data_IF_978023365002
#
_entry.id   IF_978023365002
#
_cell.length_a   1.000
_cell.length_b   1.000
_cell.length_c   1.000
_cell.angle_alpha   90.00
_cell.angle_beta   90.00
_cell.angle_gamma   90.00
#
_symmetry.space_group_name_H-M   'P 1'
#
loop_
_entity.id
_entity.type
_entity.pdbx_description
1 polymer ?
#
# COMPACT_ATOMS: atom_id res chain seq x y z
N UNK A 1 -10.54 -12.84 -55.82
CA UNK A 1 -11.67 -11.96 -54.79
C UNK A 1 -11.42 -10.85 -54.57
N UNK A 2 -12.69 -9.74 -54.63
CA UNK A 2 -12.27 -8.36 -54.41
C UNK A 2 -12.43 -8.36 -52.50
N UNK A 3 -11.40 -7.80 -52.17
CA UNK A 3 -11.10 -7.57 -51.04
C UNK A 3 -11.64 -6.06 -50.77
N UNK A 4 -13.10 -5.88 -49.88
CA UNK A 4 -13.39 -4.70 -49.24
C UNK A 4 -12.35 -4.36 -48.43
N UNK A 5 -11.95 -3.08 -48.97
CA UNK A 5 -11.01 -2.03 -48.00
C UNK A 5 -12.21 -1.41 -46.74
N UNK A 6 -12.07 -1.69 -45.73
CA UNK A 6 -12.87 -0.91 -44.70
C UNK A 6 -12.60 0.72 -44.70
N UNK A 7 -13.83 1.42 -44.28
CA UNK A 7 -13.78 2.58 -43.86
C UNK A 7 -13.41 3.63 -42.84
N UNK A 8 -12.42 4.00 -42.31
CA UNK A 8 -12.48 4.94 -40.92
C UNK A 8 -13.42 4.75 -40.53
N UNK A 9 -14.87 5.23 -40.93
CA UNK A 9 -16.13 5.17 -39.73
C UNK A 9 -16.13 3.42 -39.50
N UNK A 10 -15.58 3.44 -40.31
CA UNK A 10 -16.21 1.20 -39.83
C UNK A 10 -14.94 0.79 -38.80
N UNK A 11 -13.85 1.28 -38.87
CA UNK A 11 -12.71 1.27 -37.73
C UNK A 11 -12.96 2.10 -36.56
N UNK A 12 -13.86 3.12 -36.58
CA UNK A 12 -13.99 3.33 -35.39
C UNK A 12 -15.35 3.46 -34.16
N UNK A 13 -16.24 2.65 -35.14
CA UNK A 13 -17.33 2.06 -34.90
C UNK A 13 -17.07 1.45 -33.22
N UNK A 14 -17.75 1.63 -32.27
CA UNK A 14 -17.79 1.40 -30.98
C UNK A 14 -16.34 2.10 -30.37
N UNK A 15 -15.25 2.40 -30.42
CA UNK A 15 -14.47 3.22 -29.71
C UNK A 15 -15.10 4.38 -29.31
N UNK A 16 -14.86 3.96 -27.62
CA UNK A 16 -15.25 5.41 -26.88
C UNK A 16 -14.03 5.86 -26.17
N UNK A 17 -14.20 7.01 -25.74
CA UNK A 17 -12.46 7.23 -24.86
C UNK A 17 -12.08 6.51 -23.63
N UNK A 18 -13.11 5.29 -23.31
CA UNK A 18 -13.33 4.68 -22.00
C UNK A 18 -12.91 3.07 -22.87
N UNK A 19 -13.01 2.53 -24.17
CA UNK A 19 -13.05 1.78 -24.89
C UNK A 19 -11.81 1.46 -25.81
N UNK A 20 -10.87 3.13 -25.95
CA UNK A 20 -10.00 3.07 -26.92
C UNK A 20 -8.84 3.22 -25.91
N UNK A 21 -8.75 2.71 -24.83
CA UNK A 21 -7.24 2.63 -23.98
C UNK A 21 -7.41 0.51 -24.07
N UNK A 22 -6.45 0.23 -24.92
CA UNK A 22 -5.95 -0.98 -25.08
C UNK A 22 -5.37 -1.60 -23.91
N UNK A 23 -4.45 -0.57 -22.96
CA UNK A 23 -3.67 -1.20 -22.06
C UNK A 23 -4.39 -0.34 -20.36
N UNK A 24 -5.58 -0.87 -19.76
CA UNK A 24 -5.67 -0.25 -18.61
C UNK A 24 -5.39 -1.28 -17.54
N UNK A 25 -3.95 -2.61 -18.38
CA UNK A 25 -3.88 -3.49 -17.42
C UNK A 25 -2.14 -4.09 -17.86
N UNK A 26 -1.47 -3.25 -18.51
CA UNK A 26 0.40 -3.31 -18.62
C UNK A 26 0.88 -3.64 -17.81
N UNK A 27 0.63 -4.23 -16.87
CA UNK A 27 1.57 -4.97 -15.83
C UNK A 27 2.98 -4.06 -15.65
N UNK A 28 3.26 -3.57 -14.62
CA UNK A 28 4.24 -2.20 -15.17
C UNK A 28 5.36 -3.09 -14.96
N UNK A 29 6.03 -2.80 -15.56
CA UNK A 29 7.69 -2.89 -16.14
C UNK A 29 8.15 -3.07 -14.86
N UNK A 30 9.32 -4.07 -14.18
CA UNK A 30 9.96 -3.96 -12.76
C UNK A 30 10.52 -2.48 -12.70
N UNK A 31 11.46 -1.80 -13.70
CA UNK A 31 11.85 -0.50 -13.35
C UNK A 31 10.84 0.79 -13.05
N UNK A 32 9.66 0.65 -13.81
CA UNK A 32 8.61 1.21 -13.19
C UNK A 32 7.42 1.31 -11.87
N UNK A 33 7.91 -0.31 -11.20
CA UNK A 33 7.76 0.32 -9.74
C UNK A 33 8.54 0.71 -8.85
N UNK A 34 7.83 1.32 -7.84
CA UNK A 34 8.68 2.09 -6.40
C UNK A 34 9.16 1.21 -5.69
N UNK A 35 10.56 1.35 -5.12
CA UNK A 35 11.22 1.00 -4.04
C UNK A 35 10.50 -0.25 -3.54
N UNK A 36 9.33 -0.11 -2.78
CA UNK A 36 8.93 -0.83 -1.75
C UNK A 36 8.07 -1.47 -2.48
N UNK A 37 7.39 -1.45 -4.02
CA UNK A 37 6.64 -2.53 -4.42
C UNK A 37 7.32 -3.69 -5.01
N UNK A 38 8.49 -3.32 -5.83
CA UNK A 38 9.50 -4.27 -6.02
C UNK A 38 10.19 -5.40 -4.66
N UNK A 39 10.45 -4.82 -3.53
CA UNK A 39 10.29 -5.25 -2.31
C UNK A 39 9.04 -6.18 -1.89
N UNK A 40 8.04 -6.11 -2.27
CA UNK A 40 6.97 -6.43 -1.89
C UNK A 40 6.82 -8.58 -2.38
N UNK A 41 6.88 -8.96 -1.26
CA UNK A 41 6.99 -10.37 -1.46
C UNK A 41 8.28 -11.18 -1.36
N UNK A 42 9.13 -10.00 -2.18
CA UNK A 42 11.17 -10.72 -1.94
C UNK A 42 11.64 -10.85 -0.32
N UNK A 43 10.94 -10.16 0.97
CA UNK A 43 11.35 -10.08 1.84
C UNK A 43 10.96 -11.51 1.75
N UNK A 44 12.05 -12.61 2.09
CA UNK A 44 11.64 -14.26 3.00
C UNK A 44 11.49 -14.27 4.41
N UNK A 45 11.34 -12.82 5.35
CA UNK A 45 11.46 -12.74 6.63
C UNK A 45 12.22 -11.37 7.48
N UNK A 46 11.92 -11.02 8.21
CA UNK A 46 12.59 -9.87 8.85
C UNK A 46 12.62 -10.36 9.99
N UNK A 47 13.95 -10.51 10.01
CA UNK A 47 14.23 -10.69 11.61
C UNK A 47 14.49 -9.44 12.01
N UNK A 48 14.02 -9.34 13.13
CA UNK A 48 13.64 -8.14 14.01
C UNK A 48 14.74 -8.41 15.59
N UNK A 49 16.17 -8.54 15.04
CA UNK A 49 17.28 -9.14 16.22
C UNK A 49 17.04 -7.80 17.32
N UNK A 50 16.66 -6.84 17.34
CA UNK A 50 16.42 -5.74 18.58
C UNK A 50 15.12 -5.45 18.70
N UNK A 51 14.23 -5.60 18.26
CA UNK A 51 12.73 -5.81 19.00
C UNK A 51 12.50 -6.69 20.02
N UNK A 52 12.29 -5.97 20.92
CA UNK A 52 11.88 -6.32 22.35
C UNK A 52 10.28 -7.18 22.00
N UNK A 53 10.64 -8.79 21.93
CA UNK A 53 9.56 -9.40 21.75
C UNK A 53 8.77 -9.08 22.85
N UNK A 54 6.98 -8.67 22.73
CA UNK A 54 5.93 -7.74 23.51
C UNK A 54 6.13 -8.66 24.86
N UNK A 55 6.14 -9.87 24.86
CA UNK A 55 6.05 -10.95 25.96
C UNK A 55 7.41 -10.35 26.74
N UNK A 56 8.68 -10.45 26.20
CA UNK A 56 9.36 -10.17 27.05
C UNK A 56 9.46 -8.63 27.46
N UNK A 57 8.86 -7.58 27.38
CA UNK A 57 8.26 -6.38 27.63
C UNK A 57 7.37 -6.59 29.01
N UNK A 58 6.11 -7.15 28.91
CA UNK A 58 5.43 -7.32 29.69
C UNK A 58 5.92 -8.57 30.82
N UNK A 59 7.11 -9.19 30.68
CA UNK A 59 7.54 -10.37 31.60
C UNK A 59 8.35 -9.55 31.98
N UNK A 60 8.85 -8.45 32.49
CA UNK A 60 10.18 -7.55 32.51
C UNK A 60 9.11 -7.10 33.92
N UNK A 61 10.81 -6.19 34.69
CA UNK A 61 10.07 -5.65 36.03
C UNK A 61 9.14 -4.55 35.96
N UNK A 62 8.10 -4.51 36.49
CA UNK A 62 7.03 -2.87 36.19
C UNK A 62 7.49 -1.72 36.73
N UNK A 63 6.54 -1.14 36.30
CA UNK A 63 6.73 0.54 37.06
C UNK A 63 6.55 0.30 38.46
N UNK A 64 6.83 1.16 39.30
CA UNK A 64 5.99 1.64 40.58
C UNK A 64 4.64 1.56 40.53
N UNK A 65 3.98 1.41 41.57
CA UNK A 65 3.11 1.47 42.12
C UNK A 65 2.59 3.24 42.04
N UNK A 66 3.09 4.41 42.25
CA UNK A 66 3.06 5.77 42.20
C UNK A 66 3.23 5.81 40.77
N UNK A 67 3.47 5.32 39.64
CA UNK A 67 3.71 5.49 38.43
C UNK A 67 2.01 6.12 37.65
N UNK A 68 2.34 7.01 37.64
CA UNK A 68 0.61 8.23 36.75
C UNK A 68 0.03 8.20 37.79
N UNK A 69 -0.16 8.53 39.05
CA UNK A 69 -0.65 8.75 40.40
C UNK A 69 -1.45 10.03 39.95
N UNK A 70 -0.72 11.02 39.64
CA UNK A 70 -0.75 12.57 39.53
C UNK A 70 -0.15 12.51 38.01
N UNK A 71 -1.58 12.43 37.06
CA UNK A 71 -0.72 12.19 35.82
C UNK A 71 -1.49 14.04 35.42
N UNK A 72 -0.08 14.67 34.68
CA UNK A 72 -0.57 16.31 34.50
C UNK A 72 -1.54 16.16 32.95
N UNK A 73 -2.38 15.74 32.89
CA UNK A 73 -3.63 15.48 31.45
C UNK A 73 -3.90 17.30 32.06
N UNK A 74 -3.78 17.63 31.30
CA UNK A 74 -4.42 19.17 30.83
C UNK A 74 -6.35 18.84 30.92
N UNK A 75 -7.00 19.32 32.44
CA UNK A 75 -8.38 18.85 32.31
C UNK A 75 -8.84 19.89 31.47
N UNK A 76 -9.71 18.86 30.69
CA UNK A 76 -10.58 19.67 29.49
C UNK A 76 -11.44 21.16 29.91
N UNK A 77 -10.63 21.99 28.96
CA UNK A 77 -11.01 23.08 28.77
C UNK A 77 -11.77 23.76 28.27
N UNK A 78 -13.16 22.72 28.48
CA UNK A 78 -14.75 23.17 28.42
C UNK A 78 -15.23 24.43 29.72
N UNK A 79 -14.82 25.44 29.31
CA UNK A 79 -15.71 26.26 29.97
C UNK A 79 -17.18 26.37 29.33
#
# INVERSE_FOLDING_TARGET
MKTKRPTEKELLDGLDAHTAHADELAEPLPQELTPLERLKGTVKGYERPTDPVWDEWFDSEGVSDDFVEDREQPKDGRT
#
